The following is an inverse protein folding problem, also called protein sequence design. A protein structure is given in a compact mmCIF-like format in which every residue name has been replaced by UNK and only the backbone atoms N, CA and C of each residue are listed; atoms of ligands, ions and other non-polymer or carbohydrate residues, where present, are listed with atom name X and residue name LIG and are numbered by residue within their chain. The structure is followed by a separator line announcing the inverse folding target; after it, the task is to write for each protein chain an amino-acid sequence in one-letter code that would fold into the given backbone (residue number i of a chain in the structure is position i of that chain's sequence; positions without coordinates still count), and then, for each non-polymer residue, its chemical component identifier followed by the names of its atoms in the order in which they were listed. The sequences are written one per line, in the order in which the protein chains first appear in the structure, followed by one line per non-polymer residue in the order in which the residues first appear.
data_IF_818207521282
#
_entry.id   IF_818207521282
#
_cell.length_a   1.000
_cell.length_b   1.000
_cell.length_c   1.000
_cell.angle_alpha   90.00
_cell.angle_beta   90.00
_cell.angle_gamma   90.00
#
_symmetry.space_group_name_H-M   'P 1'
#
loop_
_entity.id
_entity.type
_entity.pdbx_description
1 polymer ?
#
# COMPACT_ATOMS: atom_id res chain seq x y z
N UNK A 1 -18.48 -14.37 11.33
CA UNK A 1 -18.04 -12.68 11.45
C UNK A 1 -18.89 -11.91 10.36
N UNK A 2 -19.62 -11.03 10.27
CA UNK A 2 -20.39 -10.51 8.99
C UNK A 2 -19.03 -9.10 8.80
N UNK A 3 -18.40 -8.96 7.65
CA UNK A 3 -17.94 -7.79 7.70
C UNK A 3 -19.13 -7.11 7.49
N UNK A 4 -19.05 -6.12 8.32
CA UNK A 4 -20.03 -5.33 8.26
C UNK A 4 -20.10 -4.03 6.78
N UNK A 5 -21.20 -4.24 6.15
CA UNK A 5 -21.74 -2.95 4.75
C UNK A 5 -21.31 -1.63 5.24
N UNK A 6 -19.22 -1.76 4.78
CA UNK A 6 -18.90 -0.35 4.41
C UNK A 6 -20.10 0.55 3.84
N UNK A 7 -20.51 1.22 4.42
CA UNK A 7 -21.06 2.28 3.99
C UNK A 7 -20.31 3.29 2.73
N UNK A 8 -20.38 2.96 1.60
CA UNK A 8 -19.69 3.91 0.79
C UNK A 8 -20.45 5.12 0.77
N UNK A 9 -19.50 6.30 1.79
CA UNK A 9 -20.04 7.91 1.74
C UNK A 9 -19.78 8.44 0.13
N UNK A 10 -20.58 9.09 0.04
CA UNK A 10 -20.08 9.80 -1.73
C UNK A 10 -19.50 10.81 -1.16
N UNK A 11 -18.11 11.03 -1.21
CA UNK A 11 -17.08 12.24 -1.43
C UNK A 11 -17.17 12.87 -2.81
N UNK A 12 -17.16 14.30 -2.31
CA UNK A 12 -17.24 14.20 -3.59
C UNK A 12 -15.18 14.98 -4.13
N UNK A 13 -15.26 14.70 -5.23
CA UNK A 13 -13.30 14.84 -5.88
C UNK A 13 -13.90 15.43 -6.85
N UNK A 14 -12.43 17.24 -7.04
CA UNK A 14 -12.20 17.34 -8.44
C UNK A 14 -11.36 16.46 -8.85
N UNK A 15 -11.72 16.20 -10.44
CA UNK A 15 -11.29 15.30 -11.19
C UNK A 15 -11.54 16.04 -13.16
N UNK A 16 -10.30 15.93 -13.27
CA UNK A 16 -10.47 16.68 -15.03
C UNK A 16 -10.97 16.46 -15.68
N UNK A 17 -12.11 17.27 -16.43
CA UNK A 17 -13.15 17.04 -17.08
C UNK A 17 -13.44 16.14 -18.16
N UNK A 18 -12.34 16.46 -18.95
CA UNK A 18 -12.23 15.45 -20.45
C UNK A 18 -11.35 14.28 -19.80
N UNK A 19 -11.11 13.98 -18.65
CA UNK A 19 -10.85 12.80 -18.66
C UNK A 19 -12.22 11.41 -17.73
N UNK A 20 -13.03 12.23 -17.14
CA UNK A 20 -14.12 11.88 -16.61
C UNK A 20 -15.27 11.58 -18.24
N UNK A 21 -15.53 12.44 -19.02
CA UNK A 21 -16.13 12.30 -20.13
C UNK A 21 -15.43 10.83 -21.24
N UNK A 22 -14.24 11.02 -21.13
CA UNK A 22 -13.25 9.72 -21.30
C UNK A 22 -14.12 8.52 -20.87
N UNK A 23 -13.79 8.38 -19.87
CA UNK A 23 -14.02 6.97 -18.41
C UNK A 23 -15.25 6.70 -19.12
N UNK A 24 -16.08 8.21 -18.83
CA UNK A 24 -17.95 7.77 -19.00
C UNK A 24 -18.00 7.16 -20.53
N UNK A 25 -17.67 7.41 -21.75
CA UNK A 25 -17.41 7.02 -23.13
C UNK A 25 -17.44 5.42 -23.06
N UNK A 26 -15.91 5.43 -22.54
CA UNK A 26 -15.52 3.67 -22.30
C UNK A 26 -16.28 3.08 -21.53
N UNK A 27 -17.09 3.65 -20.46
CA UNK A 27 -17.86 2.93 -19.87
C UNK A 27 -17.24 2.38 -18.37
N UNK A 28 -16.30 3.67 -17.93
CA UNK A 28 -15.57 2.35 -16.77
C UNK A 28 -16.47 2.93 -15.63
N UNK A 29 -16.66 2.35 -14.51
CA UNK A 29 -16.96 2.81 -13.22
C UNK A 29 -15.60 3.63 -12.66
N UNK A 30 -15.95 4.89 -12.37
CA UNK A 30 -15.45 5.69 -11.95
C UNK A 30 -15.14 5.74 -10.13
N UNK A 31 -16.43 4.87 -9.46
CA UNK A 31 -16.41 4.67 -8.54
C UNK A 31 -15.34 3.69 -7.67
N UNK A 32 -15.41 2.86 -8.49
CA UNK A 32 -14.25 1.25 -8.78
C UNK A 32 -12.69 1.52 -8.75
N UNK A 33 -12.57 2.42 -9.99
CA UNK A 33 -11.48 2.92 -9.94
C UNK A 33 -10.70 3.80 -9.12
N UNK A 34 -11.88 4.60 -8.70
CA UNK A 34 -11.70 5.18 -7.40
C UNK A 34 -10.88 5.04 -6.21
N UNK A 35 -11.48 3.90 -6.03
CA UNK A 35 -11.83 3.26 -4.52
C UNK A 35 -10.09 2.54 -4.67
N UNK A 36 -10.18 1.43 -6.16
CA UNK A 36 -8.65 0.82 -6.36
C UNK A 36 -7.77 1.74 -6.00
N UNK A 37 -7.40 3.28 -6.70
CA UNK A 37 -6.72 4.15 -6.67
C UNK A 37 -6.27 4.55 -4.97
N UNK A 38 -7.42 4.70 -4.25
CA UNK A 38 -7.24 4.93 -2.91
C UNK A 38 -6.89 4.13 -2.34
N UNK A 39 -7.15 2.71 -2.39
CA UNK A 39 -6.58 1.47 -1.41
C UNK A 39 -4.89 1.67 -1.82
N UNK A 40 -4.69 1.50 -2.55
CA UNK A 40 -3.29 1.30 -3.05
C UNK A 40 -2.47 2.51 -2.26
N UNK A 41 -2.91 3.83 -2.66
CA UNK A 41 -2.07 5.25 -2.23
C UNK A 41 -1.87 4.84 -0.57
N UNK A 42 -3.33 4.46 0.32
CA UNK A 42 -3.26 4.48 1.30
C UNK A 42 -2.23 3.38 1.82
N UNK A 43 -1.90 2.18 1.01
CA UNK A 43 -1.38 0.75 1.38
C UNK A 43 0.11 1.19 1.46
N UNK A 44 0.62 1.85 0.35
CA UNK A 44 1.69 2.62 -0.02
C UNK A 44 2.23 3.89 1.01
N UNK A 45 1.54 4.17 1.08
CA UNK A 45 1.75 5.68 2.21
C UNK A 45 2.17 5.02 3.80
N UNK A 46 0.87 3.73 4.13
CA UNK A 46 1.67 3.18 5.29
C UNK A 46 2.80 1.93 5.86
N UNK A 47 2.65 1.71 3.98
CA UNK A 47 4.17 1.17 4.24
C UNK A 47 5.42 1.77 4.20
N UNK A 48 5.41 3.14 3.63
CA UNK A 48 6.45 4.15 3.75
C UNK A 48 6.53 4.36 5.18
N UNK A 49 5.33 4.27 5.87
CA UNK A 49 5.36 4.91 7.36
C UNK A 49 6.15 4.31 8.18
N UNK A 50 5.13 3.10 7.66
CA UNK A 50 5.85 1.56 9.02
C UNK A 50 7.83 1.06 8.67
N UNK A 51 8.13 1.86 7.32
CA UNK A 51 9.42 1.47 6.97
C UNK A 51 10.09 2.89 8.04
N UNK A 52 9.69 3.87 7.86
CA UNK A 52 10.38 4.97 9.02
C UNK A 52 10.37 4.84 10.37
N UNK A 53 9.00 3.87 10.67
CA UNK A 53 8.85 3.81 12.00
C UNK A 53 10.23 2.42 12.60
N UNK A 54 10.00 1.71 11.85
CA UNK A 54 11.32 0.88 11.84
C UNK A 54 12.54 0.29 11.28
N UNK A 55 13.01 1.81 10.97
CA UNK A 55 14.30 1.90 10.39
C UNK A 55 15.49 1.61 11.59
N UNK A 56 14.75 2.49 12.87
CA UNK A 56 15.86 1.73 13.39
C UNK A 56 16.09 0.81 14.82
N UNK A 57 14.80 0.12 14.32
CA UNK A 57 14.65 -1.79 13.99
C UNK A 57 15.62 -2.44 12.83
N UNK A 58 15.68 -2.15 12.15
CA UNK A 58 16.57 -2.67 10.94
C UNK A 58 17.85 -2.03 11.11
N UNK A 59 18.16 -1.01 11.53
CA UNK A 59 19.39 -0.59 11.53
C UNK A 59 19.93 -1.08 12.73
N UNK A 60 19.53 -1.91 14.11
CA UNK A 60 19.77 -1.97 14.85
C UNK A 60 20.40 -3.68 14.38
N UNK A 61 19.42 -4.92 13.61
CA UNK A 61 19.29 -6.42 13.09
C UNK A 61 20.62 -5.95 12.31
N UNK A 62 20.76 -5.05 11.17
CA UNK A 62 21.32 -5.07 10.14
C UNK A 62 22.98 -5.05 11.20
N UNK A 63 23.19 -3.69 12.54
CA UNK A 63 24.60 -4.41 12.63
C UNK A 63 24.63 -5.18 13.95
N UNK A 64 23.80 -6.06 14.26
CA UNK A 64 23.54 -7.38 14.80
C UNK A 64 23.82 -8.51 13.92
N UNK A 65 23.65 -8.23 12.47
CA UNK A 65 23.80 -9.37 11.56
C UNK A 65 25.37 -9.28 10.56
N UNK A 66 25.83 -7.96 10.86
CA UNK A 66 27.42 -7.50 10.67
C UNK A 66 28.19 -8.46 11.27
N UNK A 67 27.92 -7.89 13.09
CA UNK A 67 28.70 -8.72 14.15
C UNK A 67 28.40 -10.30 14.18
N UNK A 68 27.42 -10.57 13.77
CA UNK A 68 27.66 -12.13 14.54
C UNK A 68 26.90 -13.37 13.14
N UNK A 69 26.75 -12.49 12.27
CA UNK A 69 26.44 -13.23 11.22
C UNK A 69 25.07 -13.41 11.11
N UNK A 70 24.33 -13.90 9.91
CA UNK A 70 23.07 -14.59 9.88
C UNK A 70 23.22 -16.09 10.51
N UNK A 71 22.18 -16.40 10.81
CA UNK A 71 22.13 -17.82 11.67
C UNK A 71 22.23 -18.97 10.35
N UNK A 72 21.89 -18.69 9.54
CA UNK A 72 21.68 -19.13 8.06
C UNK A 72 23.10 -19.25 7.26
N UNK A 73 24.08 -18.38 7.91
CA UNK A 73 25.43 -18.88 6.91
C UNK A 73 25.89 -20.08 7.16
N UNK A 74 26.40 -20.54 5.81
CA UNK A 74 26.77 -22.14 5.85
C UNK A 74 25.96 -22.72 5.66
N UNK A 75 24.66 -22.78 5.92
CA UNK A 75 23.29 -24.11 5.81
C UNK A 75 22.53 -23.30 4.58
N UNK A 76 22.75 -22.57 3.56
CA UNK A 76 22.15 -22.88 2.09
C UNK A 76 22.04 -24.44 1.71
N UNK A 77 21.31 -25.53 2.29
CA UNK A 77 20.50 -26.55 1.65
C UNK A 77 19.06 -26.40 2.21
N UNK A 78 18.25 -26.24 1.46
CA UNK A 78 17.72 -27.04 -0.11
C UNK A 78 16.87 -26.09 -0.43
#
# INVERSE_FOLDING_TARGET
MARGSVQRKPTNVSARPDLIAEAKSLGINLSQVFEAAVEQSVKDAKRERWIEENRSAFDAYDSYVEKHGVFSTGKRMF
#
